data_IF_926748856022
#
_entry.id   IF_926748856022
#
_cell.length_a   1.000
_cell.length_b   1.000
_cell.length_c   1.000
_cell.angle_alpha   90.00
_cell.angle_beta   90.00
_cell.angle_gamma   90.00
#
_symmetry.space_group_name_H-M   'P 1'
#
loop_
_entity.id
_entity.type
_entity.pdbx_description
1 polymer ?
#
# COMPACT_ATOMS: atom_id res chain seq x y z
N UNK A 1 17.53 -1.02 -33.33
CA UNK A 1 17.21 -2.69 -33.02
C UNK A 1 18.49 -2.96 -32.39
N UNK A 2 19.62 -2.94 -33.77
CA UNK A 2 20.95 -3.36 -33.27
C UNK A 2 21.54 -2.95 -32.40
N UNK A 3 21.30 -1.49 -32.10
CA UNK A 3 21.80 -0.71 -30.90
C UNK A 3 21.72 -1.10 -29.55
N UNK A 4 20.18 -1.26 -29.38
CA UNK A 4 19.75 -1.27 -28.24
C UNK A 4 19.99 -2.76 -27.80
N UNK A 5 19.29 -3.80 -28.34
CA UNK A 5 20.38 -5.23 -28.40
C UNK A 5 21.84 -5.07 -28.02
N UNK A 6 22.27 -4.58 -28.58
CA UNK A 6 24.17 -4.07 -28.67
C UNK A 6 24.49 -3.57 -26.82
N UNK A 7 23.68 -2.51 -26.73
CA UNK A 7 23.59 -2.00 -25.37
C UNK A 7 23.05 -2.94 -24.20
N UNK A 8 22.03 -3.63 -24.23
CA UNK A 8 21.85 -4.67 -23.40
C UNK A 8 23.01 -5.79 -23.17
N UNK A 9 23.20 -5.99 -24.25
CA UNK A 9 24.41 -7.42 -24.21
C UNK A 9 25.34 -6.59 -23.36
N UNK A 10 25.81 -5.75 -23.98
CA UNK A 10 27.43 -4.70 -23.23
C UNK A 10 26.77 -4.83 -21.41
N UNK A 11 25.87 -4.06 -21.12
CA UNK A 11 25.44 -4.56 -19.69
C UNK A 11 25.82 -5.38 -19.20
N UNK A 12 25.05 -6.54 -20.15
CA UNK A 12 24.83 -8.25 -19.18
C UNK A 12 26.68 -8.22 -19.19
N UNK A 13 27.32 -8.03 -20.05
CA UNK A 13 28.49 -8.96 -19.95
C UNK A 13 29.25 -8.06 -19.29
N UNK A 14 29.08 -6.54 -18.61
CA UNK A 14 29.82 -5.61 -17.66
C UNK A 14 29.64 -6.32 -16.65
N UNK A 15 28.01 -6.80 -16.27
CA UNK A 15 27.87 -7.55 -14.97
C UNK A 15 28.61 -8.22 -14.80
N UNK A 16 28.67 -8.99 -15.43
CA UNK A 16 29.40 -10.67 -15.78
C UNK A 16 30.63 -10.56 -15.08
N UNK A 17 31.56 -9.04 -15.66
CA UNK A 17 32.54 -8.96 -16.02
C UNK A 17 32.82 -8.70 -14.64
N UNK A 18 31.91 -7.98 -13.52
CA UNK A 18 32.06 -7.62 -12.57
C UNK A 18 32.07 -8.39 -10.99
N UNK A 19 31.07 -9.09 -11.25
CA UNK A 19 30.39 -10.20 -10.76
C UNK A 19 31.08 -11.77 -10.54
N UNK A 20 31.69 -11.80 -11.75
CA UNK A 20 32.25 -13.23 -11.94
C UNK A 20 33.96 -13.31 -11.00
N UNK A 21 34.57 -12.48 -11.27
CA UNK A 21 35.86 -12.26 -10.49
C UNK A 21 35.61 -12.13 -8.69
N UNK A 22 34.81 -10.70 -8.27
CA UNK A 22 33.91 -10.61 -7.39
C UNK A 22 34.13 -12.11 -6.54
N UNK A 23 33.20 -12.98 -7.23
CA UNK A 23 32.84 -14.60 -6.91
C UNK A 23 33.82 -15.41 -7.03
N UNK A 24 35.09 -15.19 -7.64
CA UNK A 24 35.95 -16.09 -7.84
C UNK A 24 37.26 -15.82 -6.95
N UNK A 25 37.04 -14.62 -6.10
CA UNK A 25 38.12 -13.91 -5.00
C UNK A 25 38.02 -15.29 -3.99
N UNK A 26 38.84 -16.15 -4.11
CA UNK A 26 39.01 -17.11 -2.69
C UNK A 26 38.73 -16.16 -1.64
N UNK A 27 38.00 -17.01 -0.99
CA UNK A 27 38.10 -16.29 0.95
C UNK A 27 39.23 -16.25 1.34
N UNK A 28 39.72 -15.27 1.12
CA UNK A 28 40.93 -14.55 1.85
C UNK A 28 40.35 -14.67 3.41
N UNK A 29 41.64 -15.79 4.17
CA UNK A 29 41.39 -16.64 5.47
C UNK A 29 40.98 -15.73 6.34
N UNK A 30 39.83 -15.39 7.05
CA UNK A 30 39.62 -14.56 7.44
C UNK A 30 40.02 -14.72 9.17
N UNK A 31 40.37 -16.22 9.32
CA UNK A 31 41.03 -16.74 10.78
C UNK A 31 42.47 -15.72 10.91
N UNK A 32 43.21 -16.04 9.90
CA UNK A 32 44.88 -15.56 9.82
C UNK A 32 44.97 -13.82 10.28
N UNK A 33 44.23 -13.54 9.90
CA UNK A 33 44.02 -11.80 10.29
C UNK A 33 43.40 -11.43 11.64
N UNK A 34 42.70 -11.96 12.25
CA UNK A 34 41.46 -11.84 13.28
C UNK A 34 43.08 -12.76 14.34
N UNK A 35 43.08 -14.25 14.12
CA UNK A 35 44.58 -14.72 14.81
C UNK A 35 46.03 -13.89 15.12
N UNK A 36 46.35 -13.14 13.89
CA UNK A 36 47.55 -12.38 14.23
C UNK A 36 47.46 -10.86 14.91
N UNK A 37 45.81 -10.35 14.90
CA UNK A 37 45.59 -9.34 15.86
C UNK A 37 44.95 -9.90 17.06
N UNK A 38 45.00 -11.13 17.67
CA UNK A 38 44.33 -11.32 18.88
C UNK A 38 45.99 -11.59 19.47
N UNK A 39 46.75 -11.99 18.64
CA UNK A 39 48.17 -12.04 19.29
C UNK A 39 49.05 -10.70 19.75
N UNK A 40 48.69 -9.99 18.93
CA UNK A 40 49.63 -8.39 19.17
C UNK A 40 48.60 -8.07 20.28
N UNK A 41 47.66 -8.16 20.51
CA UNK A 41 46.62 -7.13 21.55
C UNK A 41 47.37 -8.01 23.12
N UNK A 42 47.34 -9.58 22.89
CA UNK A 42 48.28 -10.26 24.08
C UNK A 42 49.45 -9.79 24.31
N UNK A 43 50.18 -9.25 23.50
CA UNK A 43 51.67 -9.06 23.92
C UNK A 43 51.61 -7.69 24.65
N UNK A 44 51.08 -6.32 23.98
CA UNK A 44 50.43 -5.19 24.60
C UNK A 44 50.11 -5.62 26.02
N UNK A 45 49.14 -6.45 25.98
CA UNK A 45 48.44 -6.16 27.82
C UNK A 45 49.78 -7.07 28.48
N UNK A 46 50.85 -8.60 27.89
CA UNK A 46 51.54 -8.94 28.95
C UNK A 46 53.35 -7.61 29.22
N UNK A 47 53.19 -6.93 28.36
CA UNK A 47 54.06 -5.92 28.61
C UNK A 47 53.36 -4.85 29.33
N UNK A 48 52.20 -4.62 29.95
CA UNK A 48 51.34 -3.95 30.72
C UNK A 48 51.84 -4.58 31.96
N UNK A 49 51.57 -5.61 32.09
CA UNK A 49 51.18 -6.50 33.28
C UNK A 49 52.87 -6.83 33.71
N UNK A 50 53.65 -6.69 32.73
CA UNK A 50 55.31 -6.97 33.13
C UNK A 50 55.89 -5.62 33.80
N UNK A 51 55.06 -4.22 33.21
CA UNK A 51 55.40 -2.93 33.35
C UNK A 51 54.91 -2.51 35.04
N UNK A 52 53.87 -3.26 34.84
CA UNK A 52 53.17 -2.91 36.56
C UNK A 52 53.81 -4.03 37.39
N UNK A 53 54.22 -5.24 37.19
CA UNK A 53 55.63 -5.54 38.09
C UNK A 53 56.45 -4.97 38.72
N UNK A 54 57.28 -4.53 37.61
CA UNK A 54 58.81 -3.80 37.68
C UNK A 54 58.27 -1.92 38.82
N UNK A 55 57.28 -1.61 38.38
CA UNK A 55 56.79 -0.19 38.82
C UNK A 55 56.41 -0.48 40.26
N UNK A 56 55.89 -1.95 41.10
CA UNK A 56 55.94 -2.80 42.06
C UNK A 56 54.59 -2.41 42.46
N UNK A 57 53.11 -2.12 41.07
CA UNK A 57 52.18 -2.41 41.49
C UNK A 57 51.21 -3.21 41.63
N UNK A 58 52.21 -4.30 41.61
CA UNK A 58 51.67 -5.81 41.21
C UNK A 58 52.49 -6.24 42.32
N UNK A 59 52.04 -8.00 42.84
CA UNK A 59 53.49 -8.62 43.84
C UNK A 59 53.45 -9.71 42.62
N UNK A 60 54.50 -10.59 42.50
CA UNK A 60 54.79 -11.77 41.88
C UNK A 60 53.85 -13.13 41.61
N UNK A 61 53.03 -12.93 42.77
CA UNK A 61 51.76 -14.30 42.52
C UNK A 61 50.59 -13.56 41.72
N UNK A 62 50.32 -12.44 41.80
CA UNK A 62 49.41 -11.24 40.89
C UNK A 62 49.88 -11.57 39.78
N UNK A 63 51.26 -11.42 39.43
CA UNK A 63 51.74 -10.90 38.19
C UNK A 63 51.70 -12.73 37.60
N UNK A 64 51.67 -13.48 37.92
CA UNK A 64 51.68 -15.16 37.68
C UNK A 64 49.75 -15.24 37.16
N UNK A 65 49.31 -15.01 38.03
CA UNK A 65 47.80 -15.37 37.75
C UNK A 65 47.34 -14.37 36.50
N UNK A 66 47.74 -13.22 36.49
CA UNK A 66 47.23 -12.50 34.94
C UNK A 66 48.06 -13.09 33.68
N UNK A 67 49.07 -13.19 33.92
CA UNK A 67 50.18 -14.15 33.13
C UNK A 67 49.15 -15.58 32.63
N UNK A 68 48.75 -16.19 33.73
CA UNK A 68 48.07 -17.20 33.30
C UNK A 68 46.96 -17.32 32.39
N UNK A 69 45.94 -16.56 33.21
CA UNK A 69 44.59 -15.95 32.30
C UNK A 69 44.85 -15.46 31.31
N UNK A 70 46.08 -14.65 30.97
CA UNK A 70 46.48 -14.51 29.76
C UNK A 70 46.35 -15.10 28.36
N UNK A 71 47.48 -16.33 28.80
CA UNK A 71 48.03 -17.40 27.99
C UNK A 71 46.38 -18.72 27.84
N UNK A 72 45.75 -18.51 28.94
CA UNK A 72 44.63 -19.41 28.68
C UNK A 72 43.65 -18.47 27.84
N UNK A 73 43.13 -17.16 27.98
CA UNK A 73 42.78 -16.48 26.64
C UNK A 73 43.23 -16.33 25.26
N UNK A 74 44.19 -16.38 25.09
CA UNK A 74 45.04 -16.24 23.69
C UNK A 74 44.61 -17.68 23.23
N UNK A 75 45.10 -19.30 24.10
CA UNK A 75 44.55 -20.24 23.61
C UNK A 75 43.34 -20.97 22.97
N UNK A 76 42.67 -20.03 23.87
CA UNK A 76 41.06 -20.26 23.52
C UNK A 76 40.46 -19.79 22.49
N UNK A 77 41.41 -17.83 21.91
CA UNK A 77 40.74 -16.86 20.91
C UNK A 77 41.56 -17.65 19.53
N UNK A 78 42.73 -18.57 19.88
CA UNK A 78 43.33 -19.18 18.89
C UNK A 78 43.48 -20.60 18.57
N UNK A 79 42.53 -21.34 19.13
CA UNK A 79 41.92 -22.27 19.45
C UNK A 79 40.44 -22.47 17.94
N UNK A 80 40.59 -23.00 17.25
CA UNK A 80 39.54 -23.20 16.17
C UNK A 80 38.32 -23.63 16.61
N UNK A 81 37.50 -23.10 17.87
CA UNK A 81 36.33 -23.78 18.06
C UNK A 81 34.97 -22.93 17.39
N UNK A 82 34.20 -23.81 16.66
CA UNK A 82 33.02 -23.09 15.90
C UNK A 82 31.94 -22.46 17.18
N UNK A 83 31.88 -21.73 17.34
CA UNK A 83 31.00 -20.84 18.32
C UNK A 83 30.00 -20.64 17.33
N UNK A 84 29.07 -21.65 17.35
CA UNK A 84 27.53 -22.05 16.73
C UNK A 84 26.53 -21.36 17.70
N UNK A 85 25.62 -20.40 17.57
CA UNK A 85 24.77 -20.13 18.34
C UNK A 85 24.23 -18.84 17.62
N UNK A 86 23.17 -18.95 16.71
CA UNK A 86 21.79 -18.72 16.36
C UNK A 86 21.24 -19.29 14.91
N UNK A 87 20.59 -20.10 15.27
CA UNK A 87 19.05 -20.34 14.57
C UNK A 87 19.38 -20.38 13.15
N UNK A 88 19.25 -21.87 12.31
CA UNK A 88 17.97 -21.97 11.19
C UNK A 88 18.61 -23.23 11.13
N UNK A 89 17.98 -24.43 11.42
CA UNK A 89 18.19 -25.96 10.81
C UNK A 89 17.00 -26.08 9.73
N UNK A 90 16.97 -25.40 8.17
CA UNK A 90 16.68 -26.76 7.12
C UNK A 90 17.99 -26.56 6.80
N UNK A 91 18.35 -27.92 6.94
CA UNK A 91 18.63 -28.67 5.82
C UNK A 91 19.88 -28.55 5.19
N UNK A 92 21.14 -29.70 5.44
CA UNK A 92 22.41 -29.56 4.67
C UNK A 92 21.47 -30.21 2.83
N UNK A 93 21.92 -29.67 1.88
CA UNK A 93 22.10 -30.53 0.42
C UNK A 93 23.95 -29.67 -0.03
N UNK A 94 24.90 -30.67 0.09
CA UNK A 94 25.73 -30.98 -0.99
C UNK A 94 26.63 -29.45 -1.67
N UNK A 95 27.89 -29.63 -1.88
CA UNK A 95 28.81 -28.57 -2.54
C UNK A 95 27.91 -27.93 -4.08
N UNK A 96 27.39 -26.83 -3.44
CA UNK A 96 26.66 -26.12 -4.36
C UNK A 96 28.11 -25.93 -5.53
N UNK A 97 28.17 -26.65 -6.45
CA UNK A 97 29.06 -26.77 -7.57
C UNK A 97 29.67 -25.21 -8.32
N UNK A 98 30.86 -25.01 -7.98
CA UNK A 98 31.83 -23.76 -8.92
C UNK A 98 30.78 -23.08 -9.66
N UNK A 99 29.78 -23.85 -10.55
CA UNK A 99 28.48 -23.43 -11.64
C UNK A 99 27.32 -22.32 -11.15
N UNK A 100 27.35 -22.96 -9.83
CA UNK A 100 25.56 -22.34 -9.61
C UNK A 100 25.31 -20.78 -9.36
N UNK A 101 26.59 -19.84 -9.29
CA UNK A 101 26.66 -18.54 -9.52
C UNK A 101 26.75 -17.95 -11.16
N UNK A 102 26.90 -19.12 -11.54
CA UNK A 102 27.36 -18.98 -13.02
C UNK A 102 25.73 -19.55 -13.92
N UNK A 103 25.30 -20.46 -13.22
CA UNK A 103 23.64 -20.74 -13.83
C UNK A 103 22.57 -19.64 -13.23
N UNK A 104 23.15 -19.22 -12.05
CA UNK A 104 22.10 -18.15 -11.96
C UNK A 104 22.37 -16.79 -12.22
N UNK A 105 23.32 -16.33 -12.74
CA UNK A 105 23.63 -15.28 -13.95
C UNK A 105 23.50 -15.62 -14.90
N UNK A 106 23.47 -16.38 -15.70
CA UNK A 106 22.95 -16.69 -16.88
C UNK A 106 21.01 -16.78 -16.59
N UNK A 107 20.22 -17.61 -15.53
CA UNK A 107 18.91 -17.83 -15.45
C UNK A 107 18.23 -16.53 -15.25
N UNK A 108 19.39 -15.37 -15.08
CA UNK A 108 18.15 -14.22 -13.99
C UNK A 108 18.34 -13.16 -15.56
N UNK A 109 18.80 -12.90 -16.38
CA UNK A 109 18.61 -12.13 -17.38
C UNK A 109 17.80 -12.90 -18.70
N UNK A 110 17.74 -14.22 -18.57
CA UNK A 110 16.75 -15.07 -19.34
C UNK A 110 15.61 -15.00 -19.10
N UNK A 111 15.62 -15.11 -17.71
CA UNK A 111 14.39 -14.71 -16.99
C UNK A 111 13.61 -12.96 -17.49
N UNK A 112 14.70 -12.63 -17.07
CA UNK A 112 13.98 -10.93 -16.93
C UNK A 112 13.99 -10.86 -18.89
N UNK A 113 14.79 -11.38 -19.93
CA UNK A 113 13.84 -11.02 -20.63
C UNK A 113 12.91 -12.27 -21.62
N UNK A 114 12.52 -12.84 -21.16
CA UNK A 114 11.50 -13.69 -20.99
C UNK A 114 10.35 -12.94 -20.62
N UNK A 115 10.33 -12.22 -19.54
CA UNK A 115 9.38 -11.50 -18.74
C UNK A 115 9.03 -10.26 -19.38
N UNK A 116 9.78 -9.89 -19.68
CA UNK A 116 10.48 -8.40 -20.98
C UNK A 116 9.26 -9.00 -21.96
N UNK A 117 9.89 -9.89 -23.10
CA UNK A 117 9.14 -10.75 -23.82
C UNK A 117 7.40 -10.75 -23.48
N UNK A 118 6.88 -11.01 -22.01
CA UNK A 118 5.66 -11.41 -22.20
C UNK A 118 4.74 -10.09 -21.40
N UNK A 119 5.25 -8.82 -21.30
CA UNK A 119 4.45 -7.76 -20.37
C UNK A 119 5.51 -6.96 -20.81
N UNK A 120 6.32 -6.43 -21.57
CA UNK A 120 6.93 -5.35 -22.27
C UNK A 120 6.44 -5.14 -23.41
N UNK A 121 6.43 -4.34 -23.43
CA UNK A 121 5.81 -2.98 -24.41
C UNK A 121 7.54 -3.25 -25.45
N UNK A 122 7.38 -4.22 -26.68
CA UNK A 122 8.70 -3.86 -27.20
C UNK A 122 8.60 -2.68 -28.30
N UNK A 123 7.33 -2.51 -28.47
CA UNK A 123 7.17 -0.77 -29.33
C UNK A 123 7.73 0.21 -28.73
N UNK A 124 8.13 0.35 -27.27
CA UNK A 124 8.39 1.32 -26.80
C UNK A 124 9.91 1.45 -26.59
N UNK A 125 10.80 0.18 -26.66
CA UNK A 125 12.30 0.21 -26.78
C UNK A 125 13.12 0.18 -28.28
N UNK A 126 11.90 -0.23 -29.27
CA UNK A 126 12.43 -0.14 -30.55
C UNK A 126 12.52 1.47 -31.22
N UNK A 127 12.29 2.23 -30.58
CA UNK A 127 12.20 3.63 -31.35
C UNK A 127 11.42 3.77 -32.23
N UNK A 128 10.17 2.80 -32.23
CA UNK A 128 8.92 3.27 -32.25
C UNK A 128 7.92 4.15 -31.45
N UNK A 129 8.62 4.88 -31.25
CA UNK A 129 8.38 6.27 -30.61
C UNK A 129 6.70 6.41 -31.60
N UNK A 130 5.81 6.03 -30.79
CA UNK A 130 4.91 7.29 -30.97
C UNK A 130 4.99 8.51 -31.00
N UNK A 131 5.66 9.13 -31.67
CA UNK A 131 6.21 10.45 -31.59
C UNK A 131 4.82 11.01 -31.45
N UNK A 132 4.29 11.60 -30.53
CA UNK A 132 3.40 12.88 -30.88
C UNK A 132 4.79 13.98 -31.41
N UNK A 133 4.37 14.12 -33.05
CA UNK A 133 5.36 14.32 -34.21
C UNK A 133 4.10 15.88 -34.12
N UNK A 134 5.33 17.26 -33.54
CA UNK A 134 5.33 18.30 -33.81
C UNK A 134 5.91 18.04 -35.50
N UNK A 135 5.21 17.81 -36.76
CA UNK A 135 5.35 17.67 -37.54
C UNK A 135 5.58 19.49 -38.14
N UNK A 136 6.98 19.18 -39.13
CA UNK A 136 7.31 20.00 -39.88
C UNK A 136 6.78 19.43 -41.43
N UNK A 137 5.70 20.38 -41.92
CA UNK A 137 4.44 20.01 -43.02
C UNK A 137 4.90 19.11 -43.85
N UNK A 138 4.39 17.71 -44.12
CA UNK A 138 5.01 17.35 -45.17
C UNK A 138 5.16 15.46 -45.02
N UNK A 139 4.33 14.61 -45.31
CA UNK A 139 4.16 13.88 -45.39
C UNK A 139 3.10 12.60 -45.28
N UNK A 140 2.17 12.19 -45.99
CA UNK A 140 1.05 12.04 -46.03
C UNK A 140 1.04 9.84 -45.13
N UNK A 141 0.98 9.64 -44.45
CA UNK A 141 0.58 8.57 -43.64
C UNK A 141 -0.94 8.86 -43.01
N UNK A 142 -1.91 8.19 -43.31
CA UNK A 142 -2.87 8.00 -42.22
C UNK A 142 -3.15 7.41 -41.00
N UNK A 143 -3.00 8.63 -39.87
CA UNK A 143 -2.90 7.74 -38.62
C UNK A 143 -4.14 6.94 -38.16
N UNK A 144 -3.99 6.23 -37.83
CA UNK A 144 -4.78 4.86 -36.92
C UNK A 144 -5.80 5.34 -36.31
N UNK A 145 -7.02 5.45 -36.84
CA UNK A 145 -7.67 6.46 -35.98
C UNK A 145 -8.66 5.88 -34.77
N UNK A 146 -9.33 5.90 -33.91
CA UNK A 146 -10.43 5.35 -32.53
C UNK A 146 -10.97 4.33 -33.62
N UNK A 147 -11.42 4.92 -34.77
CA UNK A 147 -12.47 4.16 -35.62
C UNK A 147 -11.60 3.19 -36.00
N UNK A 148 -10.64 3.00 -36.46
CA UNK A 148 -9.56 2.10 -37.47
C UNK A 148 -9.49 1.06 -36.55
N UNK A 149 -9.52 1.43 -35.09
CA UNK A 149 -8.91 0.11 -33.74
C UNK A 149 -10.26 -0.64 -33.54
N UNK A 150 -11.63 0.44 -33.46
CA UNK A 150 -12.95 -0.69 -33.46
C UNK A 150 -13.01 -1.66 -34.29
N UNK A 151 -12.86 -0.82 -35.82
CA UNK A 151 -13.20 -1.26 -37.01
C UNK A 151 -12.34 -3.13 -36.82
N UNK A 152 -11.55 -2.74 -36.68
CA UNK A 152 -10.36 -3.72 -36.27
C UNK A 152 -11.00 -4.92 -35.19
N UNK A 153 -11.13 -4.46 -33.82
CA UNK A 153 -11.74 -5.46 -33.04
C UNK A 153 -13.42 -5.86 -33.53
N UNK A 154 -13.90 -5.14 -33.94
CA UNK A 154 -15.33 -5.73 -34.72
C UNK A 154 -15.17 -6.51 -35.42
N UNK A 155 -14.04 -6.73 -36.67
CA UNK A 155 -13.85 -7.89 -37.45
C UNK A 155 -13.46 -8.85 -36.25
N UNK A 156 -12.63 -8.81 -35.49
CA UNK A 156 -11.93 -10.26 -34.70
C UNK A 156 -13.08 -10.82 -33.98
N UNK A 157 -14.15 -9.66 -33.57
CA UNK A 157 -15.13 -10.34 -32.87
C UNK A 157 -16.03 -10.76 -33.41
N UNK A 158 -16.12 -10.93 -35.01
CA UNK A 158 -16.66 -11.57 -35.88
C UNK A 158 -16.52 -13.11 -36.42
N UNK A 159 -14.98 -13.20 -36.25
CA UNK A 159 -14.47 -13.66 -36.03
C UNK A 159 -14.54 -15.11 -34.96
N UNK A 160 -14.36 -14.29 -33.78
CA UNK A 160 -14.11 -15.18 -32.62
C UNK A 160 -15.01 -14.77 -31.89
N UNK A 161 -16.48 -14.96 -31.90
CA UNK A 161 -17.55 -14.58 -31.28
C UNK A 161 -17.65 -14.85 -29.56
N UNK A 162 -16.92 -15.84 -29.46
CA UNK A 162 -16.65 -16.17 -27.90
C UNK A 162 -15.69 -16.06 -27.17
N UNK A 163 -15.96 -14.70 -27.20
CA UNK A 163 -14.69 -13.72 -26.41
C UNK A 163 -15.79 -12.31 -25.28
N UNK A 164 -15.68 -12.92 -24.18
CA UNK A 164 -16.81 -11.61 -23.46
C UNK A 164 -15.81 -10.63 -22.87
N UNK A 165 -14.63 -10.48 -22.84
CA UNK A 165 -13.72 -9.52 -22.76
C UNK A 165 -13.79 -8.62 -23.59
N UNK A 166 -13.09 -9.20 -24.79
CA UNK A 166 -13.31 -8.07 -26.20
C UNK A 166 -14.62 -7.52 -26.37
N UNK A 167 -15.78 -8.54 -26.16
CA UNK A 167 -17.11 -7.52 -26.35
C UNK A 167 -17.17 -6.42 -25.55
N UNK A 168 -17.40 -6.45 -24.09
CA UNK A 168 -16.78 -5.89 -23.14
C UNK A 168 -16.30 -4.71 -22.88
N UNK A 169 -15.04 -4.92 -23.51
CA UNK A 169 -14.20 -3.97 -24.21
C UNK A 169 -14.54 -3.26 -25.27
N UNK A 170 -14.69 -3.73 -26.23
CA UNK A 170 -16.23 -3.09 -27.26
C UNK A 170 -17.24 -2.01 -27.14
N UNK A 171 -17.80 -2.51 -26.03
CA UNK A 171 -18.96 -2.20 -25.40
C UNK A 171 -18.70 -0.40 -24.65
N UNK A 172 -17.38 -0.77 -23.78
CA UNK A 172 -16.70 0.37 -23.09
C UNK A 172 -16.13 1.50 -24.34
N UNK A 173 -15.37 1.41 -25.33
CA UNK A 173 -15.20 2.14 -26.08
C UNK A 173 -16.24 2.60 -27.12
N UNK A 174 -17.17 1.94 -27.12
CA UNK A 174 -18.63 2.52 -27.89
C UNK A 174 -19.28 3.15 -26.89
N UNK A 175 -18.99 3.37 -25.49
CA UNK A 175 -19.63 3.97 -24.59
C UNK A 175 -18.96 5.40 -24.29
N UNK A 176 -17.37 5.50 -24.75
CA UNK A 176 -16.44 6.52 -24.81
C UNK A 176 -17.00 7.42 -25.98
N UNK A 177 -17.26 6.99 -27.24
CA UNK A 177 -17.44 7.29 -28.52
C UNK A 177 -18.73 7.72 -28.24
N UNK A 178 -19.41 7.87 -27.24
CA UNK A 178 -21.15 8.44 -27.05
C UNK A 178 -22.13 7.15 -28.28
N UNK A 179 -21.27 6.46 -28.51
CA UNK A 179 -22.32 5.37 -29.52
C UNK A 179 -22.95 4.45 -28.87
N UNK A 180 -23.85 4.89 -28.17
CA UNK A 180 -24.68 4.13 -26.74
C UNK A 180 -25.41 3.12 -27.26
N UNK A 181 -25.85 2.78 -28.29
CA UNK A 181 -26.87 1.95 -28.54
C UNK A 181 -26.07 0.62 -29.34
N UNK A 182 -24.71 1.30 -29.79
CA UNK A 182 -23.60 -0.06 -29.80
C UNK A 182 -23.48 -0.64 -28.60
N UNK A 183 -22.69 0.02 -27.61
CA UNK A 183 -22.44 -0.03 -26.76
C UNK A 183 -23.91 -1.62 -25.19
N UNK A 184 -24.78 -0.60 -25.84
CA UNK A 184 -25.76 -1.66 -25.09
C UNK A 184 -26.26 -3.24 -26.22
N UNK A 185 -25.62 -3.34 -27.25
CA UNK A 185 -25.85 -4.75 -28.26
C UNK A 185 -24.07 -5.21 -27.87
N UNK A 186 -23.51 -4.91 -27.89
CA UNK A 186 -21.80 -4.97 -27.11
C UNK A 186 -22.21 -6.01 -26.02
N UNK A 187 -22.84 -5.12 -24.92
CA UNK A 187 -23.00 -5.26 -23.67
C UNK A 187 -23.80 -6.99 -23.67
N UNK A 188 -24.90 -7.03 -24.02
CA UNK A 188 -25.78 -7.76 -24.46
C UNK A 188 -25.39 -9.22 -24.75
N UNK A 189 -23.74 -9.15 -26.01
CA UNK A 189 -23.04 -10.07 -25.67
C UNK A 189 -22.57 -10.61 -25.00
N UNK A 190 -21.80 -9.88 -23.76
CA UNK A 190 -21.05 -10.19 -22.89
C UNK A 190 -22.27 -11.43 -21.95
N UNK A 191 -23.79 -10.24 -21.75
CA UNK A 191 -24.55 -11.27 -21.21
C UNK A 191 -24.69 -12.43 -21.20
N UNK A 192 -25.23 -12.46 -22.66
CA UNK A 192 -25.79 -14.05 -23.10
C UNK A 192 -24.01 -15.15 -23.19
N UNK A 193 -23.06 -14.38 -23.12
CA UNK A 193 -21.96 -15.38 -22.41
C UNK A 193 -21.92 -16.06 -21.04
N UNK A 194 -21.36 -14.63 -20.26
CA UNK A 194 -21.14 -14.98 -19.16
C UNK A 194 -22.77 -14.92 -17.66
N UNK A 195 -23.44 -14.69 -18.60
CA UNK A 195 -24.77 -14.59 -17.56
C UNK A 195 -25.24 -13.22 -17.45
N UNK A 196 -25.71 -12.64 -16.23
CA UNK A 196 -26.40 -11.94 -15.57
C UNK A 196 -25.48 -11.65 -14.28
N UNK A 197 -24.38 -11.40 -14.54
CA UNK A 197 -23.30 -10.85 -13.59
C UNK A 197 -23.55 -9.57 -13.19
N UNK A 198 -23.58 -9.32 -11.69
CA UNK A 198 -24.03 -7.87 -11.30
C UNK A 198 -23.04 -6.45 -11.49
N UNK A 199 -22.09 -6.70 -11.81
CA UNK A 199 -20.70 -6.14 -12.83
C UNK A 199 -21.17 -5.36 -14.14
N UNK A 200 -21.64 -6.70 -15.23
CA UNK A 200 -21.87 -6.27 -16.45
C UNK A 200 -23.22 -5.44 -16.61
N UNK A 201 -24.42 -6.07 -15.64
CA UNK A 201 -25.36 -5.42 -15.60
C UNK A 201 -25.51 -3.99 -15.30
N UNK A 202 -24.75 -3.32 -14.09
CA UNK A 202 -24.37 -1.70 -13.79
C UNK A 202 -23.89 -1.39 -15.09
N UNK A 203 -22.95 -1.97 -15.68
CA UNK A 203 -22.32 -1.09 -17.29
C UNK A 203 -23.84 -1.29 -18.28
N UNK A 204 -23.98 -2.45 -18.74
CA UNK A 204 -25.03 -2.07 -19.23
C UNK A 204 -26.86 -1.27 -18.84
N UNK A 205 -27.10 -1.26 -17.56
CA UNK A 205 -28.04 -0.39 -17.25
C UNK A 205 -27.71 1.14 -17.30
N UNK A 206 -26.27 1.56 -17.35
CA UNK A 206 -25.81 3.24 -17.33
C UNK A 206 -25.57 3.32 -19.07
N UNK A 207 -25.41 1.93 -20.12
CA UNK A 207 -25.89 2.01 -21.40
C UNK A 207 -26.75 2.52 -21.85
N UNK A 208 -27.28 1.76 -21.39
CA UNK A 208 -29.01 1.67 -21.82
C UNK A 208 -29.62 3.55 -20.96
N UNK A 209 -28.92 3.71 -19.50
CA UNK A 209 -29.43 5.46 -19.77
C UNK A 209 -28.92 6.41 -20.37
N UNK A 210 -27.73 6.40 -21.10
CA UNK A 210 -27.19 6.78 -21.89
C UNK A 210 -28.14 6.92 -23.64
N UNK A 211 -28.47 5.95 -24.01
CA UNK A 211 -29.71 5.89 -24.79
C UNK A 211 -30.72 6.66 -24.79
N UNK A 212 -31.32 7.00 -23.50
CA UNK A 212 -32.60 8.14 -22.98
C UNK A 212 -31.82 9.03 -22.62
N UNK A 213 -30.66 10.18 -22.72
CA UNK A 213 -29.87 10.93 -22.31
C UNK A 213 -29.71 11.17 -21.22
N UNK A 214 -29.50 9.87 -20.37
CA UNK A 214 -28.43 10.12 -18.82
C UNK A 214 -30.06 9.93 -17.91
N UNK A 215 -31.29 8.81 -18.74
CA UNK A 215 -32.72 8.44 -18.07
C UNK A 215 -32.46 7.38 -17.61
N UNK A 216 -32.96 7.27 -15.98
CA UNK A 216 -32.70 5.93 -15.42
C UNK A 216 -34.12 5.38 -15.00
N UNK A 217 -35.17 6.30 -15.69
CA UNK A 217 -36.34 5.50 -15.35
C UNK A 217 -36.90 5.36 -16.56
N UNK A 218 -36.50 4.89 -17.47
CA UNK A 218 -37.19 4.01 -18.93
C UNK A 218 -36.27 2.43 -18.84
N UNK A 219 -35.91 2.53 -19.84
CA UNK A 219 -35.32 0.83 -19.99
C UNK A 219 -34.30 0.51 -19.47
N UNK A 220 -33.48 1.33 -18.55
CA UNK A 220 -32.38 1.40 -17.67
C UNK A 220 -33.29 0.66 -16.26
N UNK A 221 -34.32 1.03 -16.09
CA UNK A 221 -34.65 1.19 -14.49
C UNK A 221 -34.99 -0.30 -14.10
N UNK A 222 -35.47 -1.30 -15.41
CA UNK A 222 -35.72 -3.03 -14.74
C UNK A 222 -33.98 -3.60 -14.29
N UNK A 223 -32.82 -2.91 -14.77
CA UNK A 223 -32.18 -3.49 -14.53
C UNK A 223 -31.13 -3.11 -13.58
N UNK A 224 -31.54 -1.42 -13.08
CA UNK A 224 -31.39 -1.05 -11.86
C UNK A 224 -32.02 -1.63 -10.57
N UNK A 225 -33.10 -1.64 -11.11
CA UNK A 225 -34.37 -2.95 -9.85
C UNK A 225 -33.66 -3.93 -9.53
N UNK A 226 -33.30 -4.89 -10.80
CA UNK A 226 -32.76 -6.20 -10.49
C UNK A 226 -30.74 -5.56 -9.82
N UNK A 227 -30.28 -5.18 -9.64
CA UNK A 227 -28.72 -4.69 -9.52
C UNK A 227 -28.68 -3.98 -8.34
N UNK A 228 -29.83 -3.58 -7.90
CA UNK A 228 -29.63 -2.71 -6.24
C UNK A 228 -30.22 -4.28 -5.43
N UNK A 229 -31.25 -4.98 -5.82
CA UNK A 229 -31.09 -6.06 -4.99
C UNK A 229 -29.65 -7.19 -5.01
N UNK A 230 -28.69 -7.45 -6.03
CA UNK A 230 -27.81 -8.19 -6.03
C UNK A 230 -26.71 -7.61 -5.39
N UNK A 231 -26.43 -6.13 -5.71
CA UNK A 231 -25.60 -5.02 -4.70
C UNK A 231 -25.86 -4.61 -3.93
N UNK A 232 -26.86 -4.18 -2.82
CA UNK A 232 -27.13 -3.25 -1.96
C UNK A 232 -26.59 -2.56 -1.50
N UNK A 233 -25.17 -2.47 -1.40
CA UNK A 233 -24.29 -1.52 -0.50
C UNK A 233 -23.31 -1.25 -1.83
N UNK A 234 -23.52 -1.34 -3.08
CA UNK A 234 -22.59 -0.36 -4.33
C UNK A 234 -22.93 0.60 -4.46
N UNK A 235 -21.67 1.56 -4.14
CA UNK A 235 -22.16 2.92 -4.05
C UNK A 235 -22.26 3.29 -5.47
N UNK A 236 -22.13 3.28 -6.47
CA UNK A 236 -22.47 3.33 -8.13
C UNK A 236 -24.45 2.50 -7.93
N UNK A 237 -24.07 1.32 -7.60
CA UNK A 237 -25.86 1.12 -7.49
C UNK A 237 -26.78 1.86 -6.69
N UNK A 238 -26.35 2.67 -5.58
CA UNK A 238 -27.13 3.13 -4.92
C UNK A 238 -27.56 4.87 -5.23
N UNK A 239 -26.68 5.41 -5.64
CA UNK A 239 -26.48 5.94 -6.80
C UNK A 239 -27.58 6.45 -7.95
N UNK A 240 -27.36 5.12 -8.72
CA UNK A 240 -28.26 4.90 -9.82
C UNK A 240 -29.76 4.82 -9.46
N UNK A 241 -30.17 4.20 -8.19
CA UNK A 241 -31.42 3.60 -7.64
C UNK A 241 -32.10 4.81 -6.99
N UNK A 242 -31.05 5.57 -6.39
CA UNK A 242 -31.40 7.05 -5.96
C UNK A 242 -31.65 7.97 -7.12
N UNK A 243 -31.36 8.31 -8.36
CA UNK A 243 -31.64 9.01 -9.29
C UNK A 243 -32.82 8.76 -9.89
N UNK A 244 -32.88 7.03 -10.04
CA UNK A 244 -33.92 6.57 -11.27
C UNK A 244 -35.09 6.86 -10.14
N UNK A 245 -35.17 6.78 -8.91
CA UNK A 245 -36.82 6.93 -8.04
C UNK A 245 -36.66 8.39 -7.66
N UNK A 246 -35.38 9.24 -7.93
CA UNK A 246 -36.01 10.75 -8.22
C UNK A 246 -36.41 11.54 -9.39
N UNK A 247 -36.00 11.22 -10.30
CA UNK A 247 -36.31 11.36 -11.71
C UNK A 247 -38.15 10.98 -11.78
N UNK A 248 -38.49 9.82 -10.87
CA UNK A 248 -40.07 9.13 -10.98
C UNK A 248 -40.66 10.20 -9.99
N UNK A 249 -39.92 11.21 -9.39
CA UNK A 249 -40.34 11.74 -8.04
C UNK A 249 -40.89 11.16 -6.95
N UNK A 250 -40.52 9.81 -6.56
CA UNK A 250 -40.34 9.05 -5.60
C UNK A 250 -39.54 9.25 -4.82
N UNK A 251 -39.30 10.83 -3.92
CA UNK A 251 -38.59 10.89 -3.23
C UNK A 251 -38.04 10.47 -2.24
N UNK A 252 -38.93 10.16 -1.47
CA UNK A 252 -38.81 8.96 0.00
C UNK A 252 -37.79 8.17 -0.10
N UNK A 253 -37.96 7.34 -1.75
CA UNK A 253 -37.55 6.30 -1.92
C UNK A 253 -35.99 6.86 -2.31
N UNK A 254 -35.76 7.71 -3.15
CA UNK A 254 -34.23 8.07 -3.54
C UNK A 254 -33.36 8.66 -2.22
N UNK A 255 -34.03 9.70 -1.48
CA UNK A 255 -33.59 10.00 -0.35
C UNK A 255 -33.17 8.38 0.96
N UNK A 256 -33.77 7.02 0.67
CA UNK A 256 -33.77 5.96 1.89
C UNK A 256 -32.06 5.52 0.76
N UNK A 257 -32.17 5.46 -0.51
CA UNK A 257 -30.73 5.26 -1.27
C UNK A 257 -29.30 6.22 -1.06
N UNK A 258 -29.77 7.49 -0.90
CA UNK A 258 -28.69 8.56 -1.16
C UNK A 258 -28.38 8.64 0.45
N UNK A 259 -29.00 8.77 1.30
CA UNK A 259 -28.28 8.50 2.49
C UNK A 259 -27.71 7.64 3.14
N UNK A 260 -27.73 6.36 2.52
CA UNK A 260 -27.11 4.89 2.62
C UNK A 260 -25.99 5.36 1.91
N UNK A 261 -25.85 5.70 0.88
CA UNK A 261 -24.73 6.28 -0.07
C UNK A 261 -23.77 7.20 0.74
N UNK A 262 -24.41 8.13 1.03
CA UNK A 262 -23.57 9.63 1.20
C UNK A 262 -22.54 9.49 2.68
N UNK A 263 -22.36 8.54 3.20
CA UNK A 263 -21.46 8.73 4.16
C UNK A 263 -20.03 7.15 3.59
N UNK A 264 -20.42 6.93 2.31
CA UNK A 264 -19.09 6.32 1.64
C UNK A 264 -19.01 6.89 0.45
N UNK A 265 -18.71 8.33 0.63
CA UNK A 265 -18.57 9.78 -0.19
C UNK A 265 -17.84 10.50 0.35
N UNK A 266 -17.33 9.96 1.66
CA UNK A 266 -16.58 11.20 2.64
C UNK A 266 -15.28 11.64 2.01
N UNK A 267 -14.32 10.99 1.09
CA UNK A 267 -13.64 10.89 0.85
C UNK A 267 -13.43 12.05 -0.56
N UNK A 268 -14.37 11.65 -0.94
CA UNK A 268 -15.03 12.42 -2.56
C UNK A 268 -15.56 13.30 -2.25
N UNK A 269 -14.72 15.03 -2.12
CA UNK A 269 -15.66 15.86 -1.41
C UNK A 269 -16.65 16.27 -2.78
N UNK A 270 -16.06 16.13 -4.04
CA UNK A 270 -17.43 16.74 -5.22
C UNK A 270 -18.53 15.98 -5.14
N UNK A 271 -18.27 14.77 -5.48
CA UNK A 271 -19.17 13.77 -5.72
C UNK A 271 -19.76 13.98 -4.48
N UNK A 272 -19.84 14.00 -3.15
CA UNK A 272 -20.16 14.33 -1.74
C UNK A 272 -20.92 15.62 -2.29
N UNK A 273 -20.38 16.82 -2.79
CA UNK A 273 -21.02 17.93 -2.98
C UNK A 273 -22.85 17.72 -3.59
N UNK A 274 -22.47 17.59 -4.70
CA UNK A 274 -23.18 16.84 -5.99
C UNK A 274 -24.31 16.47 -5.23
N UNK A 275 -24.29 15.32 -4.28
CA UNK A 275 -24.78 14.23 -3.83
C UNK A 275 -26.16 15.18 -2.75
N UNK A 276 -25.10 15.58 -1.72
CA UNK A 276 -26.03 16.34 -1.15
C UNK A 276 -26.84 17.56 -1.79
N UNK A 277 -26.49 18.32 -2.99
CA UNK A 277 -27.54 19.28 -3.94
C UNK A 277 -28.97 18.35 -4.17
N UNK A 278 -28.86 16.98 -4.29
CA UNK A 278 -29.78 16.21 -5.02
C UNK A 278 -30.77 15.78 -3.62
N UNK A 279 -30.18 15.51 -2.59
CA UNK A 279 -30.64 15.50 -1.49
C UNK A 279 -31.52 16.08 -0.77
N UNK A 280 -31.07 17.64 -0.65
CA UNK A 280 -31.44 18.97 -0.33
C UNK A 280 -32.91 19.55 -1.45
N UNK A 281 -32.48 19.03 -2.31
CA UNK A 281 -33.49 18.90 -3.67
C UNK A 281 -34.76 18.00 -3.44
N UNK A 282 -34.47 16.84 -3.16
CA UNK A 282 -35.76 15.89 -3.07
C UNK A 282 -36.48 16.01 -1.10
N UNK A 283 -35.53 16.33 -0.36
CA UNK A 283 -35.97 16.79 1.14
C UNK A 283 -37.17 17.84 0.93
N UNK A 284 -36.73 19.17 0.06
CA UNK A 284 -37.69 20.08 -0.38
C UNK A 284 -39.02 19.58 -0.41
N UNK A 285 -39.33 18.31 -1.31
CA UNK A 285 -40.77 17.75 -1.89
C UNK A 285 -41.76 17.33 -0.80
N UNK A 286 -40.80 17.18 0.24
CA UNK A 286 -41.49 15.91 1.53
C UNK A 286 -42.15 16.98 2.68
N UNK A 287 -42.67 16.12 3.50
CA UNK A 287 -42.94 16.90 5.11
C UNK A 287 -41.67 16.74 5.95
N UNK A 288 -41.26 18.01 6.62
CA UNK A 288 -40.19 18.14 7.68
C UNK A 288 -40.59 16.56 8.60
N UNK A 289 -41.64 16.08 9.24
CA UNK A 289 -41.74 14.39 9.39
C UNK A 289 -41.06 13.82 9.21
N UNK A 290 -41.54 13.89 7.56
CA UNK A 290 -40.97 12.45 6.64
C UNK A 290 -39.46 12.39 6.37
N UNK A 291 -39.10 13.62 6.23
CA UNK A 291 -36.93 13.38 6.38
C UNK A 291 -36.83 13.24 7.36
N UNK A 292 -37.76 13.90 9.03
CA UNK A 292 -36.76 13.18 10.07
C UNK A 292 -37.08 11.88 10.76
N UNK A 293 -38.37 10.62 9.73
CA UNK A 293 -37.96 9.63 9.75
C UNK A 293 -37.12 9.30 9.40
N UNK A 294 -37.00 9.52 7.58
CA UNK A 294 -35.79 8.67 6.75
C UNK A 294 -34.76 9.52 7.41
N UNK A 295 -34.39 10.01 8.29
CA UNK A 295 -32.78 10.33 7.98
C UNK A 295 -32.32 9.23 9.51
N UNK A 296 -33.42 8.82 10.43
CA UNK A 296 -33.71 7.84 11.63
C UNK A 296 -33.30 6.22 10.83
N UNK A 297 -33.89 6.21 9.94
CA UNK A 297 -34.30 4.42 9.28
C UNK A 297 -33.03 5.06 8.35
N UNK A 298 -32.34 5.62 7.59
CA UNK A 298 -31.34 6.16 7.15
C UNK A 298 -30.15 5.37 8.19
N UNK A 299 -29.42 4.17 7.73
CA UNK A 299 -28.06 3.76 8.65
C UNK A 299 -27.87 5.48 9.16
N UNK A 300 -28.39 5.31 10.21
CA UNK A 300 -27.06 6.42 10.99
C UNK A 300 -25.38 5.95 10.52
N UNK A 301 -24.65 6.51 10.19
CA UNK A 301 -22.99 6.19 10.73
C UNK A 301 -23.47 5.49 12.62
N UNK A 302 -24.33 5.07 12.62
CA UNK A 302 -24.11 3.85 13.57
C UNK A 302 -23.39 2.85 12.69
N UNK A 303 -21.42 3.01 12.84
CA UNK A 303 -21.02 1.70 12.63
C UNK A 303 -21.37 1.03 12.46
N UNK A 304 -21.99 -0.02 11.90
CA UNK A 304 -22.11 -1.29 11.11
C UNK A 304 -20.57 -1.59 11.10
N UNK A 305 -19.82 -1.65 11.58
CA UNK A 305 -18.75 -2.23 11.53
C UNK A 305 -18.99 -3.26 11.14
N UNK A 306 -18.01 -3.39 9.33
CA UNK A 306 -17.87 -4.29 8.87
C UNK A 306 -16.43 -5.05 9.72
N UNK A 307 -17.06 -6.13 10.42
CA UNK A 307 -16.32 -7.15 11.08
C UNK A 307 -15.08 -7.79 10.61
N UNK A 308 -14.35 -6.72 10.27
CA UNK A 308 -13.09 -7.49 9.97
C UNK A 308 -12.09 -6.30 9.28
N UNK A 309 -12.12 -5.28 9.51
CA UNK A 309 -11.19 -3.67 9.34
C UNK A 309 -11.09 -3.34 10.71
N UNK A 310 -9.62 -3.69 11.09
CA UNK A 310 -8.73 -3.23 12.32
C UNK A 310 -9.19 -1.50 12.55
N UNK A 311 -10.15 -0.84 13.35
CA UNK A 311 -10.16 0.35 13.80
C UNK A 311 -10.07 0.37 15.30
N UNK A 312 -9.34 1.44 15.85
CA UNK A 312 -8.94 1.95 16.77
C UNK A 312 -9.15 3.67 16.73
N UNK A 313 -10.22 4.01 17.63
CA UNK A 313 -10.48 5.47 18.16
C UNK A 313 -9.95 5.91 18.83
N UNK A 314 -9.17 6.68 18.83
CA UNK A 314 -8.40 7.57 19.72
C UNK A 314 -8.63 9.11 20.19
N UNK A 315 -9.12 9.41 21.65
CA UNK A 315 -9.47 11.25 21.57
C UNK A 315 -8.40 11.20 22.69
N UNK A 316 -7.61 12.18 22.44
CA UNK A 316 -6.03 12.87 22.87
C UNK A 316 -6.55 14.30 23.38
N UNK A 317 -6.49 14.30 24.29
CA UNK A 317 -5.89 15.46 25.41
C UNK A 317 -5.06 15.99 25.63
N UNK A 318 -4.69 17.08 26.00
CA UNK A 318 -3.66 17.74 27.03
C UNK A 318 -3.86 18.06 28.61
N UNK A 319 -2.57 17.45 29.15
CA UNK A 319 -3.18 18.25 30.71
C UNK A 319 -3.30 19.10 30.70
N UNK A 320 -3.81 19.89 31.65
CA UNK A 320 -4.29 21.20 32.34
C UNK A 320 -2.82 21.21 32.62
N UNK A 321 -1.94 20.94 33.47
CA UNK A 321 -1.02 21.39 33.74
C UNK A 321 0.36 21.67 32.81
N UNK A 322 0.24 21.10 31.55
CA UNK A 322 1.04 21.55 30.56
C UNK A 322 0.78 22.49 29.41
N UNK A 323 -0.11 23.19 29.38
CA UNK A 323 -0.83 24.01 28.64
C UNK A 323 0.03 25.23 28.29
N UNK A 324 0.80 25.72 29.31
CA UNK A 324 1.59 26.45 29.31
C UNK A 324 3.21 25.94 28.22
N UNK A 325 3.16 24.88 27.92
CA UNK A 325 4.39 24.61 27.02
C UNK A 325 4.00 24.12 25.61
N UNK A 326 2.91 24.44 25.64
CA UNK A 326 2.50 23.80 23.99
C UNK A 326 2.02 25.50 23.22
N UNK A 327 2.98 25.59 21.79
CA UNK A 327 1.85 26.34 21.48
C UNK A 327 0.83 25.89 19.94
N UNK A 328 -0.19 26.71 19.95
CA UNK A 328 -1.15 26.13 18.88
C UNK A 328 -0.28 25.99 17.54
N UNK A 329 0.49 26.26 17.01
CA UNK A 329 1.04 26.01 15.94
C UNK A 329 2.14 24.40 15.75
N UNK A 330 2.30 23.79 17.42
CA UNK A 330 3.09 22.43 17.55
C UNK A 330 1.99 21.27 16.90
N UNK A 331 3.40 20.38 16.47
CA UNK A 331 2.31 19.40 15.19
C UNK A 331 2.01 18.38 16.25
N UNK A 332 0.86 17.55 16.36
CA UNK A 332 0.32 16.64 16.71
C UNK A 332 0.63 15.24 15.78
N UNK A 333 1.31 14.33 16.02
CA UNK A 333 1.28 12.99 15.80
C UNK A 333 0.77 12.10 16.64
N UNK A 334 0.24 11.06 16.21
CA UNK A 334 -0.54 10.09 16.60
C UNK A 334 -0.37 8.91 16.20
N UNK A 335 0.08 7.81 16.44
CA UNK A 335 0.83 6.84 15.66
C UNK A 335 0.26 5.07 16.49
N UNK A 336 0.23 4.53 15.68
CA UNK A 336 0.31 2.83 16.19
C UNK A 336 1.31 1.96 15.76
N UNK A 337 1.38 1.57 16.81
CA UNK A 337 2.87 0.48 16.25
C UNK A 337 2.90 -0.66 16.78
N UNK A 338 3.24 -1.70 15.93
CA UNK A 338 3.35 -2.79 16.34
C UNK A 338 4.10 -3.20 17.41
N UNK A 339 3.89 -3.51 18.46
CA UNK A 339 4.25 -4.49 20.02
C UNK A 339 5.78 -4.95 19.51
N UNK A 340 5.68 -5.44 18.44
CA UNK A 340 6.88 -6.14 18.32
C UNK A 340 7.48 -6.20 16.96
N UNK A 341 8.44 -5.72 16.30
CA UNK A 341 9.19 -5.65 15.09
C UNK A 341 9.89 -4.39 14.56
N UNK A 342 9.76 -3.93 13.00
CA UNK A 342 10.66 -2.39 12.87
C UNK A 342 9.48 -1.26 13.38
N UNK A 343 10.27 -0.43 14.10
CA UNK A 343 10.63 0.68 14.54
C UNK A 343 9.07 1.79 13.53
N UNK A 344 8.28 1.17 12.47
CA UNK A 344 7.63 2.42 11.48
C UNK A 344 6.00 2.05 11.91
N UNK A 345 5.78 3.12 11.99
CA UNK A 345 4.22 2.91 12.32
C UNK A 345 3.16 2.43 11.47
N UNK A 346 2.01 1.17 12.18
CA UNK A 346 1.10 0.85 11.50
C UNK A 346 0.30 2.04 10.58
N UNK A 347 0.34 2.63 11.29
CA UNK A 347 -0.76 4.00 10.95
C UNK A 347 -0.72 4.78 11.92
N UNK A 348 -0.85 6.21 11.45
CA UNK A 348 -0.01 7.49 11.35
C UNK A 348 -1.18 8.55 11.29
N UNK A 349 -1.26 9.79 12.38
CA UNK A 349 -2.19 10.60 12.15
C UNK A 349 -1.34 12.49 12.38
N UNK A 350 -1.04 13.33 11.01
CA UNK A 350 -0.65 14.20 11.82
C UNK A 350 -2.17 15.56 12.18
N UNK A 351 -1.58 16.29 13.07
CA UNK A 351 -2.70 17.49 13.08
C UNK A 351 -1.45 18.53 14.23
N UNK A 352 -2.50 19.42 14.37
CA UNK A 352 -1.89 20.80 15.27
C UNK A 352 -2.17 20.52 16.34
N UNK A 353 -1.48 21.10 17.52
CA UNK A 353 -1.93 21.21 18.65
C UNK A 353 -3.29 22.04 19.14
N UNK A 354 -3.38 22.92 18.23
CA UNK A 354 -4.39 23.93 18.39
C UNK A 354 -6.04 23.03 18.14
N UNK A 355 -5.97 21.92 17.45
CA UNK A 355 -6.75 20.59 17.72
C UNK A 355 -7.30 20.06 18.74
N UNK A 356 -6.48 20.18 19.70
CA UNK A 356 -6.81 19.29 20.55
C UNK A 356 -8.15 20.16 21.69
N UNK A 357 -8.89 19.26 22.42
CA UNK A 357 -9.04 17.75 22.11
C UNK A 357 -9.54 17.32 20.95
N UNK A 358 -8.90 16.50 20.16
CA UNK A 358 -9.19 15.61 19.05
C UNK A 358 -9.38 14.00 19.44
N UNK A 359 -10.33 13.80 18.27
CA UNK A 359 -11.02 12.31 18.32
C UNK A 359 -10.28 11.80 17.51
N UNK A 360 -9.54 11.02 16.74
CA UNK A 360 -9.33 10.14 15.40
C UNK A 360 -9.34 8.94 15.29
N UNK A 361 -9.51 8.39 14.28
CA UNK A 361 -9.94 6.90 13.83
C UNK A 361 -8.44 6.15 13.49
N UNK A 362 -7.98 5.19 13.85
CA UNK A 362 -6.61 4.68 13.01
C UNK A 362 -7.00 3.42 12.69
N UNK A 363 -7.26 3.51 11.48
CA UNK A 363 -7.75 1.93 10.84
C UNK A 363 -6.48 1.75 9.26
N UNK A 364 -6.77 0.79 8.63
CA UNK A 364 -5.89 0.26 7.31
C UNK A 364 -5.82 1.14 6.56
N UNK A 365 -6.30 1.76 6.44
CA UNK A 365 -6.25 2.66 5.14
C UNK A 365 -5.17 3.96 5.55
N UNK A 366 -4.61 3.61 6.47
CA UNK A 366 -3.65 5.13 7.35
C UNK A 366 -2.58 4.12 6.99
N UNK A 367 -2.16 2.89 6.51
CA UNK A 367 -1.09 2.40 6.72
C UNK A 367 -0.14 2.88 5.56
N UNK A 368 1.24 3.05 6.08
CA UNK A 368 1.89 3.80 5.26
C UNK A 368 2.69 2.95 4.25
N UNK A 369 2.46 1.25 4.44
CA UNK A 369 2.80 -0.01 3.18
C UNK A 369 1.77 -0.57 3.66
N UNK A 370 1.32 -1.21 2.28
CA UNK A 370 -0.08 -2.56 1.80
C UNK A 370 0.16 -3.04 3.12
N UNK A 371 1.29 -3.60 2.62
CA UNK A 371 1.84 -5.54 3.43
C UNK A 371 1.64 -5.28 5.26
N UNK A 372 1.63 -4.05 5.72
CA UNK A 372 2.13 -3.96 7.38
C UNK A 372 0.62 -3.15 7.93
N UNK A 373 -0.08 -3.79 7.56
CA UNK A 373 -1.70 -2.84 7.84
C UNK A 373 -1.82 -3.31 9.23
N UNK A 374 -2.69 -2.48 10.08
CA UNK A 374 -3.29 -2.38 11.58
C UNK A 374 -3.96 -3.72 11.84
N UNK A 375 -4.71 -4.60 10.76
CA UNK A 375 -5.84 -5.75 11.14
C UNK A 375 -4.58 -6.74 11.24
N UNK A 376 -3.27 -6.57 10.67
CA UNK A 376 -2.72 -7.90 10.70
C UNK A 376 -2.05 -8.14 12.23
N UNK A 377 -2.24 -7.43 13.45
CA UNK A 377 -1.72 -7.25 14.50
C UNK A 377 -2.82 -6.95 15.90
N UNK A 378 -2.76 -8.18 16.99
CA UNK A 378 -3.78 -8.54 17.58
C UNK A 378 -3.59 -7.46 18.67
N UNK A 379 -2.65 -6.86 18.63
CA UNK A 379 -2.34 -5.83 19.80
C UNK A 379 -1.15 -5.21 19.04
N UNK A 380 -0.81 -3.52 19.59
CA UNK A 380 -0.39 -2.37 19.18
C UNK A 380 0.00 -1.67 19.96
N UNK A 381 0.99 -1.13 19.99
CA UNK A 381 1.10 0.47 20.86
C UNK A 381 0.83 1.94 20.34
N UNK A 382 -0.53 2.55 20.95
CA UNK A 382 -0.55 3.99 20.96
C UNK A 382 0.18 4.62 21.34
N UNK A 383 1.12 5.93 20.61
CA UNK A 383 1.62 6.92 20.98
C UNK A 383 1.15 8.27 20.89
N UNK A 384 0.65 9.08 21.45
CA UNK A 384 0.66 10.88 21.05
C UNK A 384 1.31 12.02 21.34
N UNK A 385 2.16 12.44 20.57
CA UNK A 385 3.32 13.27 20.43
C UNK A 385 3.42 15.06 20.11
N UNK A 386 3.05 15.88 20.83
CA UNK A 386 3.53 16.74 20.69
C UNK A 386 4.50 17.01 19.88
N UNK A 387 4.96 17.54 18.67
CA UNK A 387 6.81 17.69 18.43
C UNK A 387 6.60 19.27 18.46
N UNK A 388 7.60 19.71 19.18
CA UNK A 388 8.12 21.09 18.61
C UNK A 388 8.81 21.59 17.35
N UNK A 389 9.84 20.77 16.90
CA UNK A 389 10.87 20.68 15.57
C UNK A 389 10.07 20.44 14.22
N UNK A 390 8.46 19.70 14.47
CA UNK A 390 7.48 19.33 13.45
C UNK A 390 8.10 18.24 12.85
N UNK A 391 9.57 17.06 13.13
CA UNK A 391 9.36 15.77 12.92
C UNK A 391 8.82 14.65 13.38
N UNK A 392 8.80 13.78 12.59
CA UNK A 392 8.04 12.79 13.37
C UNK A 392 8.82 12.14 14.48
N UNK A 393 8.56 11.47 15.62
CA UNK A 393 9.08 11.18 16.48
C UNK A 393 9.14 12.05 17.72
N UNK A 394 9.52 11.09 19.15
CA UNK A 394 9.30 11.76 19.98
C UNK A 394 10.73 12.29 20.40
N UNK A 395 11.05 13.21 20.62
CA UNK A 395 12.51 14.41 20.88
C UNK A 395 12.33 15.03 22.33
N UNK A 396 13.64 15.38 22.56
CA UNK A 396 13.94 16.10 23.73
C UNK A 396 13.65 17.35 23.62
N UNK A 397 12.68 17.29 24.80
CA UNK A 397 11.33 18.75 25.15
C UNK A 397 10.34 18.52 24.30
N UNK A 398 9.73 17.39 23.73
CA UNK A 398 8.45 17.17 23.12
C UNK A 398 7.66 16.22 24.39
N UNK A 399 6.05 17.09 23.99
CA UNK A 399 5.56 16.22 25.30
C UNK A 399 4.63 15.07 24.53
N UNK A 400 4.37 14.15 25.27
CA UNK A 400 3.83 12.53 24.53
C UNK A 400 3.17 12.03 25.70
N UNK A 401 2.45 10.79 25.31
CA UNK A 401 1.91 9.70 25.96
C UNK A 401 1.95 8.60 24.91
N UNK A 402 1.81 7.62 26.28
CA UNK A 402 2.21 6.00 25.31
C UNK A 402 1.16 5.03 26.09
N UNK A 403 0.49 4.65 25.36
CA UNK A 403 -0.50 3.36 25.83
C UNK A 403 0.23 2.10 25.21
N UNK A 404 -0.05 0.98 25.88
CA UNK A 404 0.49 -0.50 25.60
C UNK A 404 0.00 -1.87 26.53
N UNK A 405 -0.72 -2.64 26.23
CA UNK A 405 -1.10 -3.03 25.20
C UNK A 405 -2.28 -2.43 24.95
N UNK A 406 -2.67 -2.46 23.71
CA UNK A 406 -4.24 -2.03 22.74
C UNK A 406 -4.73 -3.17 21.60
N UNK A 407 -5.76 -3.61 22.02
CA UNK A 407 -6.52 -4.74 21.07
C UNK A 407 -7.01 -4.25 20.15
N UNK A 408 -6.63 -4.10 19.11
CA UNK A 408 -6.91 -3.60 17.58
C UNK A 408 -8.75 -4.14 17.38
N UNK A 409 -8.82 -4.95 17.73
CA UNK A 409 -10.10 -5.46 17.33
C UNK A 409 -11.48 -5.45 18.60
N UNK A 410 -11.01 -4.70 19.52
CA UNK A 410 -11.73 -4.29 20.77
C UNK A 410 -13.05 -3.44 20.70
N UNK A 411 -12.43 -2.60 19.24
CA UNK A 411 -13.33 -1.15 18.54
C UNK A 411 -13.45 -0.10 20.12
N UNK A 412 -12.43 -0.40 21.52
CA UNK A 412 -12.60 0.47 22.66
C UNK A 412 -12.52 2.27 21.96
N UNK A 413 -13.28 2.80 22.73
CA UNK A 413 -12.89 4.33 22.49
C UNK A 413 -11.44 4.31 23.22
N UNK A 414 -10.56 4.51 23.11
CA UNK A 414 -9.01 4.90 24.03
C UNK A 414 -8.91 6.11 23.89
N UNK A 415 -8.84 6.77 25.43
CA UNK A 415 -8.35 8.37 25.79
C UNK A 415 -6.88 8.28 26.06
N UNK A 416 -6.48 8.95 25.32
CA UNK A 416 -5.32 9.76 25.73
C UNK A 416 -4.93 10.65 26.16
N UNK A 417 -4.27 11.03 27.24
CA UNK A 417 -3.85 12.09 27.82
C UNK A 417 -2.34 12.62 27.42
N UNK A 418 -1.94 13.24 26.87
CA UNK A 418 -0.58 13.96 27.18
C UNK A 418 0.02 14.43 28.14
N UNK A 419 0.59 13.76 29.21
CA UNK A 419 0.82 14.04 30.00
C UNK A 419 2.76 14.07 30.89
N UNK A 420 3.38 13.85 29.92
CA UNK A 420 4.60 13.54 30.03
C UNK A 420 5.65 14.24 29.28
N UNK A 421 6.93 15.11 29.49
CA UNK A 421 7.74 15.63 28.35
C UNK A 421 8.67 14.59 28.73
N UNK A 422 9.54 14.66 27.10
CA UNK A 422 10.87 13.43 27.11
C UNK A 422 11.88 15.14 27.03
#
# INVERSE_FOLDING_TARGET
>A
MISFIISAVILVLMAIYFIVPALKKKNYAFSDEYDDLNVDIAKDRLAEIKSQLEAGEINQQTFQQLHDELESTLALDLSDVPQSQSQNELSESKETSKLMPIVLAAIIPLAAAAIYYQLGDFAAATGTRIEATVIPAGEDRPEMTIEDAVAKLEQRLAEEPENPEGWFMLAKTYMTMKQYHKAVSSYEKVIEQVGEEPEVLIRYADALAMTEGGRLTGVAKPIVDKVIVLMPDSPTVLWMAGTAENQQKNFSKALTYWYKLRPMLIEDAATLAQLDQLISGAESQLSANEVAQLKKVAPAAESKVVTNAAEIIVTVELDSALKDKVSANDTLFIFAKAMQGPPMPLAAVKKTAADLPITVSLNDAMAMMPQMKLSSFDQVKISATISKSGQPGVQSGDLFVELSPVNVKSQEKIKLVINQVK
#
